data_IF_079920859408
#
_entry.id   IF_079920859408
#
_cell.length_a   1.000
_cell.length_b   1.000
_cell.length_c   1.000
_cell.angle_alpha   90.00
_cell.angle_beta   90.00
_cell.angle_gamma   90.00
#
_symmetry.space_group_name_H-M   'P 1'
#
loop_
_entity.id
_entity.type
_entity.pdbx_description
1 polymer ?
#
# COMPACT_ATOMS: atom_id res chain seq x y z
N UNK A 1 -15.85 -52.28 -71.52
CA UNK A 1 -15.39 -51.80 -69.81
C UNK A 1 -15.19 -50.28 -70.07
N UNK A 2 -16.51 -49.22 -69.86
CA UNK A 2 -16.32 -47.96 -70.46
C UNK A 2 -15.82 -46.72 -69.97
N UNK A 3 -15.35 -46.15 -70.38
CA UNK A 3 -13.96 -45.12 -69.41
C UNK A 3 -15.17 -44.07 -68.81
N UNK A 4 -16.20 -43.91 -68.69
CA UNK A 4 -17.37 -43.33 -68.39
C UNK A 4 -17.41 -43.86 -66.82
N UNK A 5 -16.72 -44.80 -66.65
CA UNK A 5 -17.09 -45.39 -65.11
C UNK A 5 -15.87 -45.10 -64.31
N UNK A 6 -14.84 -44.43 -64.97
CA UNK A 6 -13.30 -44.14 -64.04
C UNK A 6 -13.69 -42.85 -63.80
N UNK A 7 -14.41 -41.74 -64.16
CA UNK A 7 -14.33 -40.29 -63.70
C UNK A 7 -15.68 -40.18 -62.92
N UNK A 8 -16.79 -40.82 -62.77
CA UNK A 8 -17.34 -41.13 -61.82
C UNK A 8 -17.07 -41.57 -60.20
N UNK A 9 -16.03 -42.28 -60.25
CA UNK A 9 -15.17 -43.27 -59.68
C UNK A 9 -14.11 -41.93 -58.72
N UNK A 10 -13.45 -41.01 -59.60
CA UNK A 10 -12.63 -39.72 -59.43
C UNK A 10 -13.30 -38.56 -59.00
N UNK A 11 -14.51 -38.26 -59.24
CA UNK A 11 -15.08 -37.42 -58.90
C UNK A 11 -16.07 -37.35 -57.56
N UNK A 12 -16.33 -38.92 -57.33
CA UNK A 12 -17.22 -38.59 -55.76
C UNK A 12 -15.62 -38.99 -55.35
N UNK A 13 -14.93 -39.28 -54.95
CA UNK A 13 -12.98 -38.90 -54.06
C UNK A 13 -12.94 -37.46 -53.88
N UNK A 14 -13.40 -37.27 -54.83
CA UNK A 14 -12.48 -35.79 -54.67
C UNK A 14 -13.42 -34.70 -54.46
N UNK A 15 -15.01 -35.45 -54.08
CA UNK A 15 -15.43 -34.50 -53.51
C UNK A 15 -15.83 -35.13 -52.56
N UNK A 16 -15.61 -36.29 -51.74
CA UNK A 16 -15.93 -36.33 -50.53
C UNK A 16 -14.24 -35.87 -49.78
N UNK A 17 -13.29 -36.01 -50.40
CA UNK A 17 -12.05 -35.03 -49.93
C UNK A 17 -11.94 -33.34 -49.44
N UNK A 18 -13.08 -33.04 -50.83
CA UNK A 18 -13.57 -31.28 -50.37
C UNK A 18 -14.49 -30.96 -49.13
N UNK A 19 -15.48 -31.88 -49.10
CA UNK A 19 -16.50 -31.71 -48.03
C UNK A 19 -15.83 -31.95 -46.85
N UNK A 20 -14.68 -32.87 -46.52
CA UNK A 20 -13.83 -32.85 -44.80
C UNK A 20 -12.73 -31.84 -45.05
N UNK A 21 -12.36 -31.11 -46.20
CA UNK A 21 -11.71 -29.67 -45.27
C UNK A 21 -12.64 -29.03 -45.06
N UNK A 22 -13.75 -28.73 -45.80
CA UNK A 22 -14.67 -27.82 -45.54
C UNK A 22 -15.17 -27.94 -44.00
N UNK A 23 -15.70 -29.12 -43.43
CA UNK A 23 -15.99 -29.47 -42.28
C UNK A 23 -14.64 -29.23 -41.56
N UNK A 24 -13.85 -29.04 -41.22
CA UNK A 24 -12.46 -28.70 -40.74
C UNK A 24 -11.94 -27.57 -40.87
N UNK A 25 -12.47 -26.23 -41.63
CA UNK A 25 -12.31 -25.41 -41.66
C UNK A 25 -13.16 -24.63 -40.98
N UNK A 26 -14.39 -25.20 -40.68
CA UNK A 26 -15.56 -25.04 -39.60
C UNK A 26 -15.60 -24.90 -38.49
N UNK A 27 -14.81 -26.31 -37.98
CA UNK A 27 -14.13 -26.45 -37.01
C UNK A 27 -13.16 -25.43 -36.28
N UNK A 28 -12.34 -25.01 -37.23
CA UNK A 28 -11.24 -24.04 -36.90
C UNK A 28 -11.98 -22.76 -36.45
N UNK A 29 -13.23 -22.44 -37.40
CA UNK A 29 -13.70 -21.17 -37.27
C UNK A 29 -14.38 -20.98 -35.67
N UNK A 30 -14.93 -22.05 -35.64
CA UNK A 30 -15.87 -22.21 -34.14
C UNK A 30 -15.03 -22.36 -32.86
N UNK A 31 -13.54 -22.43 -33.33
CA UNK A 31 -12.60 -22.14 -32.23
C UNK A 31 -11.89 -20.99 -31.82
N UNK A 32 -11.58 -20.23 -33.28
CA UNK A 32 -11.58 -19.21 -33.63
C UNK A 32 -12.63 -18.41 -32.74
N UNK A 33 -13.73 -18.53 -32.82
CA UNK A 33 -15.15 -17.32 -32.28
C UNK A 33 -15.08 -17.43 -30.36
N UNK A 34 -14.67 -19.11 -30.25
CA UNK A 34 -14.85 -19.56 -28.80
C UNK A 34 -13.83 -18.80 -27.89
N UNK A 35 -11.93 -19.03 -28.83
CA UNK A 35 -11.04 -18.26 -28.33
C UNK A 35 -11.25 -16.84 -28.10
N UNK A 36 -11.81 -15.89 -29.24
CA UNK A 36 -12.06 -14.80 -29.16
C UNK A 36 -12.70 -14.28 -28.25
N UNK A 37 -13.95 -15.27 -28.04
CA UNK A 37 -15.08 -14.78 -26.31
C UNK A 37 -14.20 -15.00 -24.83
N UNK A 38 -13.76 -16.23 -25.18
CA UNK A 38 -12.49 -16.31 -23.79
C UNK A 38 -11.38 -15.30 -23.61
N UNK A 39 -10.71 -14.74 -24.96
CA UNK A 39 -9.88 -13.88 -24.64
C UNK A 39 -10.57 -12.44 -24.15
N UNK A 40 -11.53 -12.16 -24.60
CA UNK A 40 -12.32 -11.11 -24.30
C UNK A 40 -12.88 -11.46 -23.08
N UNK A 41 -13.34 -11.83 -22.77
CA UNK A 41 -13.42 -12.42 -20.96
C UNK A 41 -12.52 -11.89 -20.04
N UNK A 42 -11.54 -12.51 -20.25
CA UNK A 42 -10.16 -12.58 -19.62
C UNK A 42 -9.43 -11.10 -19.48
N UNK A 43 -9.50 -9.83 -20.54
CA UNK A 43 -9.60 -8.78 -20.77
C UNK A 43 -10.51 -8.15 -19.47
N UNK A 44 -11.73 -8.36 -19.63
CA UNK A 44 -12.62 -7.64 -18.86
C UNK A 44 -11.95 -8.17 -17.36
N UNK A 45 -12.16 -9.40 -16.85
CA UNK A 45 -11.71 -9.73 -15.60
C UNK A 45 -10.29 -9.61 -15.28
N UNK A 46 -9.09 -9.12 -15.84
CA UNK A 46 -7.94 -8.68 -15.54
C UNK A 46 -8.33 -7.00 -15.57
N UNK A 47 -8.96 -6.12 -15.84
CA UNK A 47 -9.24 -4.57 -15.83
C UNK A 47 -10.08 -4.64 -14.55
N UNK A 48 -10.97 -5.94 -13.89
CA UNK A 48 -11.02 -5.90 -12.33
C UNK A 48 -10.72 -6.09 -11.62
N UNK A 49 -9.48 -7.22 -11.49
CA UNK A 49 -8.35 -7.18 -10.65
C UNK A 49 -7.61 -6.09 -10.57
N UNK A 50 -7.42 -5.49 -11.85
CA UNK A 50 -6.16 -4.01 -11.77
C UNK A 50 -6.78 -2.69 -11.04
N UNK A 51 -7.98 -2.56 -11.39
CA UNK A 51 -9.32 -1.82 -10.43
C UNK A 51 -9.30 -1.99 -8.84
N UNK A 52 -9.23 -3.55 -8.89
CA UNK A 52 -9.27 -3.81 -7.12
C UNK A 52 -8.00 -3.58 -6.40
N UNK A 53 -6.68 -3.69 -7.52
CA UNK A 53 -5.56 -3.91 -6.54
C UNK A 53 -4.94 -2.36 -6.61
N UNK A 54 -5.32 -1.68 -7.54
CA UNK A 54 -5.20 0.20 -7.13
C UNK A 54 -6.05 0.11 -5.87
N UNK A 55 -7.51 0.22 -5.54
CA UNK A 55 -7.68 0.20 -4.13
C UNK A 55 -7.03 -0.01 -3.28
N UNK A 56 -6.50 -1.45 -3.22
CA UNK A 56 -6.21 -1.97 -1.85
C UNK A 56 -4.59 -1.08 -1.89
N UNK A 57 -3.76 -0.91 -2.70
CA UNK A 57 -3.10 -0.17 -2.99
C UNK A 57 -3.17 1.44 -2.29
N UNK A 58 -4.03 1.85 -2.58
CA UNK A 58 -4.38 3.65 -1.53
C UNK A 58 -5.05 3.45 -0.79
N UNK A 59 -5.22 2.43 0.01
CA UNK A 59 -6.23 2.02 1.24
C UNK A 59 -4.58 1.47 1.84
N UNK A 60 -4.01 0.56 1.40
CA UNK A 60 -2.43 0.36 2.42
C UNK A 60 -1.78 1.66 2.67
N UNK A 61 -1.38 2.53 1.45
CA UNK A 61 -0.81 3.68 1.92
C UNK A 61 -1.22 4.79 2.67
N UNK A 62 -2.69 4.55 2.51
CA UNK A 62 -4.11 5.31 3.55
C UNK A 62 -3.18 4.72 5.06
N UNK A 63 -3.45 3.72 5.22
CA UNK A 63 -3.07 3.20 6.60
C UNK A 63 -1.45 2.93 6.90
N UNK A 64 -0.64 2.97 5.96
CA UNK A 64 0.59 3.23 6.76
C UNK A 64 0.72 4.78 6.72
N UNK A 65 -0.05 5.97 6.42
CA UNK A 65 -0.01 7.37 7.07
C UNK A 65 -0.75 7.10 8.25
N UNK A 66 -1.92 6.66 7.99
CA UNK A 66 -2.22 6.78 9.48
C UNK A 66 -1.76 5.40 11.01
N UNK A 67 -0.85 4.97 10.93
CA UNK A 67 -0.42 3.72 11.37
C UNK A 67 1.15 4.11 11.66
N UNK A 68 1.52 4.90 11.27
CA UNK A 68 3.09 5.71 11.03
C UNK A 68 3.48 6.21 12.54
N UNK A 69 2.14 6.28 13.56
CA UNK A 69 2.32 7.00 14.42
C UNK A 69 2.07 6.43 15.96
N UNK A 70 1.78 4.81 15.87
CA UNK A 70 2.13 3.91 17.41
C UNK A 70 3.35 3.46 17.55
N UNK A 71 4.53 4.34 17.53
CA UNK A 71 5.71 3.96 18.14
C UNK A 71 5.49 3.58 19.36
N UNK A 72 6.19 2.60 19.71
CA UNK A 72 5.98 1.87 20.67
C UNK A 72 6.37 2.81 21.95
N UNK A 73 6.20 2.61 23.18
CA UNK A 73 7.09 3.30 24.51
C UNK A 73 8.17 3.09 24.31
N UNK A 74 8.88 4.20 24.22
CA UNK A 74 10.28 4.41 24.12
C UNK A 74 10.99 4.66 25.15
N UNK A 75 9.62 4.87 26.61
CA UNK A 75 10.54 4.15 28.25
C UNK A 75 10.86 3.08 28.79
N UNK A 76 9.72 2.23 28.32
CA UNK A 76 9.84 0.92 28.37
C UNK A 76 10.36 -0.24 27.34
N UNK A 77 10.97 -1.65 27.66
CA UNK A 77 11.96 -2.42 26.85
C UNK A 77 10.66 -3.09 25.97
N UNK A 78 10.94 -3.59 25.17
CA UNK A 78 9.76 -4.65 24.16
C UNK A 78 9.16 -6.15 25.58
N UNK A 79 10.03 -6.25 25.90
CA UNK A 79 9.44 -7.30 26.59
C UNK A 79 8.10 -6.69 28.26
N UNK A 80 8.53 -5.33 28.27
CA UNK A 80 7.44 -4.33 29.40
C UNK A 80 6.21 -3.55 28.46
N UNK A 81 6.37 -3.57 27.26
CA UNK A 81 5.55 -3.04 25.66
C UNK A 81 4.70 -3.77 25.41
N UNK A 82 4.13 -5.35 26.06
CA UNK A 82 3.46 -6.03 25.42
C UNK A 82 1.95 -6.05 25.58
N UNK A 83 1.49 -4.51 25.72
CA UNK A 83 -0.13 -4.56 25.78
C UNK A 83 0.30 -2.65 24.52
N UNK A 84 1.22 -2.92 24.06
CA UNK A 84 1.20 -1.92 22.68
C UNK A 84 0.93 -0.36 22.91
N UNK A 85 1.46 -0.31 24.24
CA UNK A 85 1.42 1.44 24.73
C UNK A 85 1.60 2.41 24.24
N UNK A 86 1.45 3.82 23.98
CA UNK A 86 2.40 4.95 22.98
C UNK A 86 3.74 5.70 24.89
N UNK A 87 4.39 6.45 24.21
CA UNK A 87 5.10 6.73 25.68
C UNK A 87 4.31 7.55 26.47
N UNK A 88 3.33 8.23 25.91
CA UNK A 88 2.24 9.28 26.45
C UNK A 88 1.41 8.78 27.66
N UNK A 89 1.26 7.51 27.41
CA UNK A 89 0.30 6.49 28.10
C UNK A 89 1.03 5.18 29.11
N UNK A 90 2.41 5.63 28.71
CA UNK A 90 2.81 4.54 30.00
C UNK A 90 2.93 4.62 31.08
N UNK A 91 2.56 3.59 31.76
CA UNK A 91 1.91 3.46 33.10
C UNK A 91 3.02 3.22 34.04
N UNK A 92 4.23 2.83 34.05
CA UNK A 92 5.51 3.17 34.61
C UNK A 92 6.13 4.13 34.77
N UNK A 93 5.41 5.56 33.80
CA UNK A 93 6.03 6.45 34.09
C UNK A 93 5.11 7.58 33.99
N UNK A 94 4.02 7.78 34.29
CA UNK A 94 2.73 8.63 34.90
C UNK A 94 2.89 9.82 35.07
N UNK A 95 4.07 10.24 35.67
CA UNK A 95 4.73 11.78 35.97
C UNK A 95 4.97 11.98 34.66
N UNK A 96 4.74 13.55 34.58
CA UNK A 96 5.88 14.35 33.86
C UNK A 96 7.45 14.80 34.08
N UNK A 97 7.69 14.71 35.00
CA UNK A 97 8.66 15.00 36.01
C UNK A 97 9.13 13.66 35.91
N UNK A 98 8.86 12.22 36.34
CA UNK A 98 9.83 11.22 36.28
C UNK A 98 9.63 10.91 34.27
N UNK A 99 8.87 10.96 33.43
CA UNK A 99 9.04 10.87 31.92
C UNK A 99 10.13 11.74 31.79
N UNK A 100 10.65 13.10 32.05
CA UNK A 100 11.55 13.99 31.59
C UNK A 100 12.99 13.62 32.66
N UNK A 101 13.20 12.65 33.52
CA UNK A 101 14.23 11.90 34.12
C UNK A 101 14.16 11.28 33.17
N UNK A 102 13.70 10.18 32.96
CA UNK A 102 13.14 9.01 32.04
C UNK A 102 14.13 9.74 30.59
N UNK A 103 13.18 10.65 29.70
CA UNK A 103 14.47 11.39 28.41
C UNK A 103 15.38 11.33 28.71
N UNK A 104 15.85 11.89 29.67
CA UNK A 104 16.86 12.49 30.32
C UNK A 104 18.18 11.43 30.31
N UNK A 105 18.22 10.10 31.29
CA UNK A 105 18.95 8.72 31.52
C UNK A 105 18.78 8.37 29.84
N UNK A 106 17.69 8.72 28.59
CA UNK A 106 17.32 7.99 27.47
C UNK A 106 18.49 8.87 26.40
N UNK A 107 19.05 10.25 26.76
CA UNK A 107 19.28 11.08 26.09
C UNK A 107 18.59 10.97 24.88
N UNK A 108 17.64 11.32 25.01
CA UNK A 108 16.51 11.71 24.02
C UNK A 108 16.20 13.23 24.16
N UNK A 109 15.92 13.89 22.73
CA UNK A 109 14.85 15.55 23.06
C UNK A 109 13.81 15.45 23.26
N UNK A 110 13.52 16.01 24.62
CA UNK A 110 12.32 16.31 25.30
C UNK A 110 11.17 16.38 24.28
N UNK A 111 11.64 17.18 23.05
CA UNK A 111 9.93 18.04 22.44
C UNK A 111 10.22 17.08 20.87
N UNK A 112 10.83 15.64 20.44
CA UNK A 112 10.77 15.03 19.58
C UNK A 112 10.83 13.51 19.81
N UNK A 113 11.43 13.25 21.28
CA UNK A 113 11.77 12.40 21.59
C UNK A 113 12.53 11.14 20.42
N UNK A 114 13.15 11.49 19.96
CA UNK A 114 14.15 10.99 19.12
C UNK A 114 15.95 11.36 19.70
N UNK A 115 16.87 10.67 19.42
CA UNK A 115 18.22 10.88 19.63
C UNK A 115 18.57 12.30 20.35
N UNK A 116 19.00 12.56 21.24
CA UNK A 116 19.34 14.31 21.09
C UNK A 116 20.48 14.36 20.32
N UNK A 117 20.49 15.55 20.07
CA UNK A 117 21.11 16.44 18.45
C UNK A 117 22.48 16.79 19.54
N UNK A 118 23.57 17.20 18.57
CA UNK A 118 24.96 16.99 18.85
C UNK A 118 25.14 18.65 19.57
N UNK A 119 24.07 19.46 18.38
CA UNK A 119 24.12 20.58 18.95
C UNK A 119 23.54 21.08 20.15
N UNK A 120 23.23 21.92 20.92
CA UNK A 120 22.51 22.22 22.25
C UNK A 120 20.92 22.30 22.33
N UNK A 121 20.14 21.37 22.20
CA UNK A 121 18.86 20.97 22.00
C UNK A 121 18.50 21.71 22.73
N UNK A 122 18.59 22.79 24.06
CA UNK A 122 18.00 23.82 24.67
C UNK A 122 17.15 25.31 24.04
N UNK A 123 18.11 25.48 22.61
CA UNK A 123 17.77 26.66 21.82
C UNK A 123 17.17 26.16 19.97
N UNK A 124 17.86 24.85 19.47
CA UNK A 124 17.10 24.80 18.73
C UNK A 124 16.46 23.56 18.42
N UNK A 125 15.55 22.96 19.52
CA UNK A 125 14.72 21.61 19.18
C UNK A 125 13.69 22.38 18.66
N UNK A 126 13.25 23.81 18.93
CA UNK A 126 12.02 24.26 18.23
C UNK A 126 12.27 24.17 16.60
N UNK A 127 13.38 24.23 16.03
CA UNK A 127 14.08 24.74 14.39
C UNK A 127 14.14 22.97 13.61
N UNK A 128 14.97 22.01 14.69
CA UNK A 128 15.14 20.83 14.37
C UNK A 128 13.95 19.69 14.74
N UNK A 129 13.46 20.07 15.84
CA UNK A 129 11.90 19.12 16.15
C UNK A 129 11.04 19.33 15.63
N UNK A 130 10.10 19.94 14.42
CA UNK A 130 8.82 19.76 14.56
C UNK A 130 8.01 18.95 15.19
N UNK A 131 7.45 19.50 16.02
CA UNK A 131 6.55 18.58 16.81
C UNK A 131 5.36 18.33 16.43
N UNK A 132 5.57 16.70 16.00
CA UNK A 132 4.60 16.11 15.13
C UNK A 132 2.97 16.01 16.14
N UNK A 133 3.37 16.55 17.36
CA UNK A 133 1.79 15.66 18.58
C UNK A 133 1.53 16.87 19.30
N UNK A 134 1.89 18.25 19.27
CA UNK A 134 1.49 19.92 19.79
C UNK A 134 0.69 20.28 18.73
N UNK A 135 -0.31 21.72 18.99
CA UNK A 135 -0.71 22.39 18.44
C UNK A 135 0.91 23.48 18.46
N UNK A 136 0.57 23.60 17.04
CA UNK A 136 1.79 24.45 16.16
C UNK A 136 2.09 25.73 17.04
N UNK A 137 3.35 26.33 16.57
CA UNK A 137 4.12 27.25 17.50
C UNK A 137 2.97 28.36 17.39
N UNK A 138 2.44 28.65 18.47
CA UNK A 138 1.89 30.27 18.24
C UNK A 138 2.82 31.17 18.13
N UNK A 139 2.65 32.33 17.69
CA UNK A 139 3.26 33.26 17.05
C UNK A 139 3.97 33.71 18.00
N UNK A 140 4.67 34.89 17.91
CA UNK A 140 5.83 35.53 18.61
C UNK A 140 5.08 36.04 20.33
N UNK A 141 6.27 36.16 21.15
CA UNK A 141 4.95 36.51 22.24
C UNK A 141 4.53 37.34 22.61
N UNK A 142 3.34 37.46 22.66
CA UNK A 142 3.15 38.95 23.38
C UNK A 142 3.73 39.84 24.43
N UNK A 143 3.66 41.01 24.07
CA UNK A 143 4.62 41.67 25.04
C UNK A 143 3.39 41.79 26.52
N UNK A 144 4.05 40.88 27.06
CA UNK A 144 3.30 41.72 28.25
C UNK A 144 3.92 43.15 29.05
N UNK A 145 2.64 44.17 28.91
CA UNK A 145 2.80 45.62 29.24
C UNK A 145 3.13 44.83 30.89
N UNK A 146 3.93 45.21 31.45
CA UNK A 146 4.64 45.54 32.94
C UNK A 146 3.46 46.51 33.16
N UNK A 147 2.58 46.66 34.55
CA UNK A 147 1.61 47.26 35.00
C UNK A 147 3.00 48.12 35.97
N UNK A 148 2.81 49.84 35.59
CA UNK A 148 4.11 50.56 37.01
C UNK A 148 2.98 50.57 38.14
N UNK A 149 3.01 50.37 38.94
CA UNK A 149 3.11 50.74 40.81
C UNK A 149 3.34 52.33 40.78
#
# INVERSE_FOLDING_TARGET
MSFDNLDFAIDNEVSGSFTTVIDLLGKVDDKIEKLAAEVSQQGLSMASVSQKLFVIEASCASLMKRTGSRQPCLFCSKEQNKDGHISGRCHQYPDVIIRALRVAELSLCRQSLKDRHEHACAVRCVLLCPNRNGPAPRGPPALIKRRKF
#
